data_IF_695696238057
#
_entry.id   IF_695696238057
#
_cell.length_a   1.000
_cell.length_b   1.000
_cell.length_c   1.000
_cell.angle_alpha   90.00
_cell.angle_beta   90.00
_cell.angle_gamma   90.00
#
_symmetry.space_group_name_H-M   'P 1'
#
loop_
_entity.id
_entity.type
_entity.pdbx_description
1 polymer ?
#
# COMPACT_ATOMS: atom_id res chain seq x y z
N UNK A 1 -2.41 -8.97 7.82
CA UNK A 1 -1.56 -9.44 6.30
C UNK A 1 -0.40 -8.38 6.01
N UNK A 2 -1.37 -7.82 5.08
CA UNK A 2 -0.52 -6.73 4.52
C UNK A 2 0.48 -5.67 5.07
N UNK A 3 -0.18 -5.06 6.47
CA UNK A 3 0.24 -4.45 7.53
C UNK A 3 1.78 -5.56 8.54
N UNK A 4 1.50 -6.41 8.29
CA UNK A 4 2.10 -7.11 9.96
C UNK A 4 3.51 -7.35 8.99
N UNK A 5 4.22 -7.19 7.62
CA UNK A 5 4.92 -6.90 7.52
C UNK A 5 5.65 -5.62 7.77
N UNK A 6 4.85 -4.69 7.60
CA UNK A 6 5.35 -3.55 7.64
C UNK A 6 5.65 -3.46 8.90
N UNK A 7 4.49 -3.36 9.86
CA UNK A 7 5.10 -3.26 11.60
C UNK A 7 6.07 -4.22 11.72
N UNK A 8 6.56 -5.76 11.29
CA UNK A 8 7.77 -5.68 11.84
C UNK A 8 9.28 -5.15 11.24
N UNK A 9 9.17 -4.82 10.34
CA UNK A 9 10.03 -3.57 9.66
C UNK A 9 10.37 -2.28 10.46
N UNK A 10 9.54 -1.80 10.92
CA UNK A 10 8.98 -0.44 11.78
C UNK A 10 10.02 -1.14 13.18
N UNK A 11 8.80 -2.53 13.98
CA UNK A 11 9.26 -2.63 15.28
C UNK A 11 10.65 -2.96 15.07
N UNK A 12 11.44 -3.65 13.90
CA UNK A 12 12.73 -3.85 14.38
C UNK A 12 14.14 -2.73 13.97
N UNK A 13 13.40 -1.34 13.32
CA UNK A 13 13.90 -0.84 13.33
C UNK A 13 14.34 0.30 14.64
N UNK A 14 12.87 0.37 15.18
CA UNK A 14 12.66 1.19 16.81
C UNK A 14 12.72 0.33 17.58
N UNK A 15 12.51 -0.96 17.92
CA UNK A 15 13.10 -1.91 18.86
C UNK A 15 14.53 -2.78 18.54
N UNK A 16 14.48 -2.75 18.07
CA UNK A 16 16.06 -3.83 17.48
C UNK A 16 17.20 -2.62 17.60
N UNK A 17 16.92 -2.01 16.29
CA UNK A 17 18.33 -1.36 16.02
C UNK A 17 18.33 -0.29 16.84
N UNK A 18 17.26 0.44 17.68
CA UNK A 18 17.12 1.58 18.31
C UNK A 18 17.41 2.86 17.69
N UNK A 19 17.01 3.06 16.96
CA UNK A 19 17.40 3.54 15.75
C UNK A 19 15.92 4.99 16.22
N UNK A 20 16.31 6.20 16.10
CA UNK A 20 15.53 7.22 16.45
C UNK A 20 15.13 8.07 15.16
N UNK A 21 15.36 7.71 13.99
CA UNK A 21 15.01 8.08 12.71
C UNK A 21 15.62 6.87 11.71
N UNK A 22 14.63 6.84 10.80
CA UNK A 22 14.20 5.86 9.77
C UNK A 22 15.47 5.99 8.14
N UNK A 23 16.06 5.39 8.03
CA UNK A 23 17.04 5.61 6.75
C UNK A 23 17.31 4.65 6.11
N UNK A 24 17.53 4.91 4.77
CA UNK A 24 17.86 3.77 3.56
C UNK A 24 18.81 2.51 4.60
N UNK A 25 19.75 2.50 5.16
CA UNK A 25 20.55 1.74 5.90
C UNK A 25 19.94 0.81 7.21
N UNK A 26 19.23 1.38 7.58
CA UNK A 26 18.46 0.77 8.65
C UNK A 26 17.13 0.08 8.27
N UNK A 27 16.34 0.62 6.89
CA UNK A 27 15.70 -0.22 6.79
C UNK A 27 15.91 -1.19 5.60
N UNK A 28 16.89 -1.29 4.71
CA UNK A 28 17.23 -2.49 4.31
C UNK A 28 18.00 -3.22 5.09
N UNK A 29 18.74 -3.05 6.50
CA UNK A 29 18.30 -3.98 7.45
C UNK A 29 17.68 -4.80 8.28
N UNK A 30 16.24 -4.10 8.33
CA UNK A 30 15.47 -4.63 8.83
C UNK A 30 14.30 -5.00 8.54
N UNK A 31 14.63 -4.82 6.41
CA UNK A 31 13.71 -5.48 5.80
C UNK A 31 14.02 -7.16 5.79
N UNK A 32 15.54 -7.26 5.79
CA UNK A 32 16.88 -8.24 5.51
C UNK A 32 15.89 -9.24 6.78
N UNK A 33 16.06 -9.05 7.89
CA UNK A 33 15.79 -9.64 9.35
C UNK A 33 13.84 -9.78 9.63
N UNK A 34 13.25 -9.27 8.60
CA UNK A 34 11.75 -9.19 8.99
C UNK A 34 11.13 -9.98 7.80
N UNK A 35 10.41 -10.67 8.15
CA UNK A 35 9.57 -11.69 6.87
C UNK A 35 10.64 -12.15 5.97
N UNK A 36 9.45 -13.38 5.92
CA UNK A 36 10.24 -14.35 4.73
C UNK A 36 9.65 -13.80 3.21
N UNK A 37 10.67 -14.17 2.03
CA UNK A 37 10.50 -13.84 0.54
C UNK A 37 9.37 -14.61 0.15
N UNK A 38 8.96 -15.85 0.49
CA UNK A 38 7.37 -16.25 0.10
C UNK A 38 6.48 -14.99 0.79
N UNK A 39 6.42 -14.75 1.81
CA UNK A 39 5.49 -14.10 2.75
C UNK A 39 5.64 -12.16 2.28
N UNK A 40 6.55 -11.71 1.86
CA UNK A 40 6.54 -10.82 0.82
C UNK A 40 6.10 -11.11 -0.42
N UNK A 41 6.38 -11.99 -1.07
CA UNK A 41 5.85 -12.54 -2.47
C UNK A 41 4.00 -12.22 -2.80
N UNK A 42 3.71 -13.22 -1.51
CA UNK A 42 2.35 -13.40 -1.21
C UNK A 42 1.51 -11.98 -0.68
N UNK A 43 2.36 -10.95 -0.26
CA UNK A 43 2.18 -9.77 0.51
C UNK A 43 1.92 -8.76 -1.42
N UNK A 44 2.46 -9.09 -2.17
CA UNK A 44 2.55 -8.21 -3.42
C UNK A 44 1.54 -8.94 -3.95
N UNK A 45 0.82 -10.01 -4.27
CA UNK A 45 0.03 -10.96 -4.75
C UNK A 45 -1.42 -10.31 -4.40
N UNK A 46 -1.84 -10.35 -2.86
CA UNK A 46 -2.20 -9.53 -1.93
C UNK A 46 -2.76 -7.83 -2.58
N UNK A 47 -2.05 -7.63 -2.28
CA UNK A 47 -1.73 -5.71 -2.45
C UNK A 47 -2.44 -5.74 -4.27
N UNK A 48 -1.90 -6.59 -4.98
CA UNK A 48 -2.56 -6.93 -6.04
C UNK A 48 -4.06 -7.11 -6.14
N UNK A 49 -4.10 -7.94 -5.61
CA UNK A 49 -5.69 -8.57 -5.50
C UNK A 49 -6.69 -7.32 -5.36
N UNK A 50 -6.23 -6.51 -4.29
CA UNK A 50 -6.53 -5.82 -3.21
C UNK A 50 -7.43 -4.47 -4.43
N UNK A 51 -5.82 -4.07 -4.79
CA UNK A 51 -5.81 -3.27 -5.90
C UNK A 51 -6.97 -3.36 -7.19
N UNK A 52 -7.31 -4.61 -7.86
CA UNK A 52 -7.92 -4.83 -8.72
C UNK A 52 -9.10 -4.58 -8.33
N UNK A 53 -9.35 -5.33 -7.11
CA UNK A 53 -10.57 -5.39 -6.57
C UNK A 53 -11.48 -3.71 -6.34
N UNK A 54 -10.79 -2.96 -6.19
CA UNK A 54 -11.15 -1.30 -5.68
C UNK A 54 -11.09 -0.59 -7.10
N UNK A 55 -10.13 -1.18 -8.10
CA UNK A 55 -10.63 -0.53 -9.29
C UNK A 55 -11.53 -0.91 -10.42
N UNK A 56 -12.60 -1.75 -10.01
CA UNK A 56 -13.84 -2.58 -10.42
C UNK A 56 -14.96 -1.27 -9.77
N UNK A 57 -14.65 -1.18 -8.68
CA UNK A 57 -15.44 -0.26 -7.85
C UNK A 57 -15.82 1.25 -8.21
N UNK A 58 -14.57 1.71 -7.76
CA UNK A 58 -14.51 3.00 -8.49
C UNK A 58 -14.80 3.77 -9.90
N UNK A 59 -14.38 2.76 -10.76
CA UNK A 59 -14.36 2.85 -12.19
C UNK A 59 -16.20 2.69 -12.84
N UNK A 60 -16.79 2.17 -11.73
CA UNK A 60 -17.95 1.93 -12.10
C UNK A 60 -19.14 3.41 -11.50
N UNK A 61 -19.09 4.17 -12.78
CA UNK A 61 -20.13 5.15 -12.75
C UNK A 61 -21.39 5.36 -12.24
N UNK A 62 -22.05 4.21 -11.66
CA UNK A 62 -23.22 3.91 -11.10
C UNK A 62 -22.85 3.51 -9.55
N UNK A 63 -21.93 2.96 -9.24
CA UNK A 63 -21.88 3.08 -7.99
C UNK A 63 -20.91 4.20 -7.52
N UNK A 64 -20.65 5.08 -8.01
CA UNK A 64 -19.65 6.12 -7.97
C UNK A 64 -20.94 7.48 -7.49
N UNK A 65 -22.32 7.36 -8.43
CA UNK A 65 -23.42 7.88 -8.38
C UNK A 65 -24.12 8.06 -6.98
N UNK A 66 -24.55 6.67 -7.02
CA UNK A 66 -25.11 6.32 -5.49
C UNK A 66 -24.41 6.94 -4.38
N UNK A 67 -23.18 6.47 -4.63
CA UNK A 67 -21.92 6.92 -3.77
C UNK A 67 -22.85 8.66 -3.28
N UNK A 68 -22.37 9.27 -3.95
CA UNK A 68 -22.41 10.89 -4.34
C UNK A 68 -24.16 11.53 -3.67
N UNK A 69 -24.84 10.56 -4.07
CA UNK A 69 -26.13 10.92 -3.41
C UNK A 69 -26.59 10.35 -1.75
N UNK A 70 -25.46 9.77 -1.24
CA UNK A 70 -25.63 8.78 0.10
C UNK A 70 -25.10 9.80 0.98
N UNK A 71 -24.09 10.96 0.53
CA UNK A 71 -23.38 12.25 1.43
C UNK A 71 -24.08 12.86 2.22
N UNK A 72 -25.33 13.56 1.88
CA UNK A 72 -26.17 14.53 3.03
C UNK A 72 -27.05 13.54 3.93
N UNK A 73 -27.49 12.01 3.43
CA UNK A 73 -27.92 11.40 4.71
C UNK A 73 -27.00 10.68 5.90
N UNK A 74 -25.46 10.60 4.91
CA UNK A 74 -24.66 9.98 6.20
C UNK A 74 -24.09 10.68 6.58
N UNK A 75 -23.88 12.10 6.27
CA UNK A 75 -23.91 13.24 7.46
C UNK A 75 -24.93 13.62 8.57
N UNK A 76 -25.85 13.35 8.52
CA UNK A 76 -27.04 13.35 9.21
C UNK A 76 -27.03 12.78 10.17
N UNK A 77 -26.54 11.22 9.82
CA UNK A 77 -26.68 9.98 10.27
C UNK A 77 -24.95 9.86 11.50
N UNK A 78 -25.00 10.98 11.16
CA UNK A 78 -23.63 10.63 12.25
C UNK A 78 -21.90 10.11 11.88
N UNK A 79 -22.51 9.76 10.08
CA UNK A 79 -21.29 9.35 9.39
C UNK A 79 -20.45 9.83 8.63
N UNK A 80 -20.56 11.39 8.50
CA UNK A 80 -19.76 11.94 7.68
C UNK A 80 -18.54 11.59 7.78
N UNK A 81 -17.71 11.46 8.79
CA UNK A 81 -16.10 11.16 8.82
C UNK A 81 -16.06 10.13 8.34
N UNK A 82 -16.91 8.89 7.86
CA UNK A 82 -16.26 7.57 6.95
C UNK A 82 -16.72 7.72 5.68
N UNK A 83 -17.62 8.77 5.36
CA UNK A 83 -18.00 9.37 3.72
C UNK A 83 -16.92 10.28 3.24
N UNK A 84 -16.13 11.35 4.01
CA UNK A 84 -15.01 12.09 3.82
C UNK A 84 -14.11 11.11 3.28
N UNK A 85 -14.10 10.19 4.40
CA UNK A 85 -12.97 9.15 4.04
C UNK A 85 -12.90 8.73 2.27
N UNK A 86 -13.96 7.95 2.49
CA UNK A 86 -14.37 7.20 1.12
C UNK A 86 -14.07 8.05 -0.01
N UNK A 87 -14.73 9.28 -0.21
CA UNK A 87 -14.73 10.45 -1.25
C UNK A 87 -13.54 10.73 -1.52
N UNK A 88 -12.75 10.91 -0.62
CA UNK A 88 -10.92 11.02 -1.07
C UNK A 88 -10.73 10.21 -1.22
N UNK A 89 -10.97 8.57 -0.79
CA UNK A 89 -10.55 7.24 -1.95
C UNK A 89 -11.00 7.49 -2.91
N UNK A 90 -12.01 8.10 -3.22
CA UNK A 90 -12.74 7.62 -4.80
C UNK A 90 -11.90 8.69 -5.66
N UNK A 91 -12.12 10.09 -5.35
CA UNK A 91 -11.21 11.29 -5.66
C UNK A 91 -10.09 11.01 -6.06
N UNK A 92 -8.94 10.38 -5.17
CA UNK A 92 -7.78 10.04 -5.72
C UNK A 92 -7.51 8.76 -6.79
N UNK A 93 -8.11 7.61 -6.91
CA UNK A 93 -8.22 6.74 -7.77
C UNK A 93 -8.68 7.30 -8.91
N UNK A 94 -9.98 7.71 -8.91
CA UNK A 94 -10.62 7.48 -10.32
C UNK A 94 -9.50 8.63 -11.03
N UNK A 95 -8.34 9.31 -10.94
CA UNK A 95 -7.94 10.13 -12.31
C UNK A 95 -6.63 9.38 -12.08
N UNK A 96 -6.43 8.46 -11.85
CA UNK A 96 -5.25 7.24 -12.16
C UNK A 96 -5.52 6.12 -13.13
N UNK A 97 -6.62 6.56 -14.31
CA UNK A 97 -6.83 5.25 -15.37
C UNK A 97 -7.20 4.33 -14.90
N UNK A 98 -6.48 2.93 -15.25
CA UNK A 98 -6.08 1.78 -14.83
C UNK A 98 -5.52 1.50 -13.86
N UNK A 99 -5.56 1.67 -12.67
CA UNK A 99 -5.14 0.95 -11.31
C UNK A 99 -4.17 0.12 -11.87
N UNK A 100 -4.58 -1.62 -12.97
CA UNK A 100 -3.68 -2.46 -13.63
C UNK A 100 -2.46 -1.68 -14.22
N UNK A 101 -2.13 -0.60 -14.21
CA UNK A 101 -0.59 -0.12 -15.29
C UNK A 101 0.01 0.65 -14.05
N UNK A 102 -0.72 0.97 -13.29
CA UNK A 102 0.28 1.82 -11.61
C UNK A 102 0.57 0.20 -10.94
N UNK A 103 -0.33 -0.61 -11.06
CA UNK A 103 0.16 -2.18 -10.17
C UNK A 103 0.95 -2.68 -10.72
N UNK A 104 0.62 -2.74 -11.58
CA UNK A 104 2.12 -3.15 -12.63
C UNK A 104 3.44 -3.05 -12.15
N UNK A 105 3.69 -1.13 -12.65
CA UNK A 105 5.01 -0.45 -12.57
C UNK A 105 5.16 -0.59 -10.94
N UNK A 106 4.47 -0.54 -10.05
CA UNK A 106 4.53 -0.46 -8.70
C UNK A 106 5.25 -1.99 -8.15
N UNK A 107 4.96 -2.89 -8.48
CA UNK A 107 4.81 -4.39 -7.87
C UNK A 107 6.25 -4.47 -8.49
N UNK A 108 6.76 -4.36 -10.13
CA UNK A 108 7.74 -4.83 -10.54
C UNK A 108 8.90 -3.61 -10.00
N UNK A 109 9.03 -2.49 -9.45
CA UNK A 109 10.16 -1.89 -8.55
C UNK A 109 10.10 -2.66 -7.45
N UNK A 110 8.77 -3.18 -6.60
CA UNK A 110 9.08 -3.73 -5.24
C UNK A 110 9.71 -4.64 -5.34
N UNK A 111 9.38 -5.81 -6.54
CA UNK A 111 10.02 -6.90 -6.87
C UNK A 111 11.70 -6.54 -7.35
N UNK A 112 11.94 -5.38 -8.02
CA UNK A 112 13.62 -5.47 -8.04
C UNK A 112 14.16 -5.12 -7.13
N UNK A 113 13.81 -3.69 -6.14
CA UNK A 113 14.04 -3.25 -4.71
C UNK A 113 14.54 -4.36 -3.76
N UNK A 114 13.41 -5.89 -3.51
CA UNK A 114 13.62 -6.76 -2.76
C UNK A 114 14.61 -8.01 -3.18
N UNK A 115 14.90 -8.18 -4.53
CA UNK A 115 15.79 -8.73 -5.48
C UNK A 115 17.22 -8.15 -4.65
N UNK A 116 17.65 -6.80 -4.85
CA UNK A 116 18.68 -5.81 -4.41
C UNK A 116 19.18 -6.27 -3.11
N UNK A 117 18.05 -5.94 -2.28
CA UNK A 117 17.97 -6.39 -0.70
C UNK A 117 18.36 -7.70 -0.26
N UNK A 118 18.15 -8.58 -0.52
CA UNK A 118 18.09 -10.36 -0.67
C UNK A 118 19.68 -10.60 -1.03
N UNK A 119 20.18 -9.70 -2.52
CA UNK A 119 21.43 -10.34 -2.94
C UNK A 119 22.25 -9.42 -2.01
N UNK A 120 21.99 -8.71 -1.02
CA UNK A 120 23.19 -7.32 -0.09
C UNK A 120 23.42 -6.58 -1.27
N UNK A 121 23.20 -6.34 -2.62
CA UNK A 121 23.62 -5.08 -3.36
C UNK A 121 23.75 -3.70 -2.58
N UNK A 122 24.78 -3.15 -2.69
CA UNK A 122 25.18 -1.56 -2.49
C UNK A 122 23.30 -0.76 -2.98
N UNK A 123 22.95 -0.10 -2.23
CA UNK A 123 21.73 1.69 -2.18
C UNK A 123 20.53 0.72 -3.18
N UNK A 124 19.98 -0.09 -2.78
CA UNK A 124 18.83 -0.89 -3.08
C UNK A 124 17.70 -0.74 -3.42
N UNK A 125 17.58 0.66 -3.20
CA UNK A 125 16.82 1.78 -3.67
C UNK A 125 16.85 2.69 -4.70
N UNK A 126 18.31 2.61 -5.22
CA UNK A 126 19.03 3.57 -6.06
C UNK A 126 18.06 3.10 -7.63
N UNK A 127 17.11 3.63 -8.38
CA UNK A 127 16.53 2.94 -9.56
C UNK A 127 17.66 3.11 -11.01
#
# INVERSE_FOLDING_TARGET
ITGELDEQVASYIFEHLKATEINEENMAEAYRHTGSREQREQQMVLARELGMGLDKYVRNRIIYATFKIASKPLHMAGLGALYDFLDRGFAAMRPMGSAQEFLDMFISQEEAIMNKLYNNEPNPYQT
#
